data_IF_071182839098
#
_entry.id   IF_071182839098
#
_cell.length_a   1.000
_cell.length_b   1.000
_cell.length_c   1.000
_cell.angle_alpha   90.00
_cell.angle_beta   90.00
_cell.angle_gamma   90.00
#
_symmetry.space_group_name_H-M   'P 1'
#
loop_
_entity.id
_entity.type
_entity.pdbx_description
1 polymer ?
#
# COMPACT_ATOMS: atom_id res chain seq x y z
N UNK A 1 8.56 3.08 -20.99
CA UNK A 1 7.40 2.87 -20.42
C UNK A 1 7.15 3.88 -18.82
N UNK A 2 6.24 4.52 -19.28
CA UNK A 2 6.55 5.64 -17.95
C UNK A 2 5.95 5.30 -16.95
N UNK A 3 5.94 5.66 -15.78
CA UNK A 3 4.82 5.25 -15.16
C UNK A 3 4.06 6.53 -14.05
N UNK A 4 2.50 6.59 -14.68
CA UNK A 4 2.26 8.47 -14.21
C UNK A 4 1.58 8.16 -13.03
N UNK A 5 2.31 8.68 -12.33
CA UNK A 5 1.67 8.65 -10.87
C UNK A 5 -0.31 9.24 -10.44
N UNK A 6 -0.76 8.38 -9.76
CA UNK A 6 -2.39 8.35 -9.94
C UNK A 6 -2.19 9.66 -8.45
N UNK A 7 -2.98 10.62 -8.97
CA UNK A 7 -3.38 11.70 -8.23
C UNK A 7 -4.05 11.20 -7.18
N UNK A 8 -5.20 10.11 -7.10
CA UNK A 8 -5.80 9.83 -5.76
C UNK A 8 -4.40 8.68 -4.66
N UNK A 9 -3.88 8.15 -5.34
CA UNK A 9 -2.78 7.62 -4.16
C UNK A 9 -1.92 8.81 -3.84
N UNK A 10 -1.58 10.12 -4.59
CA UNK A 10 -0.52 10.74 -3.54
C UNK A 10 -1.82 11.37 -2.46
N UNK A 11 -2.94 11.45 -2.41
CA UNK A 11 -3.57 12.38 -1.85
C UNK A 11 -3.88 10.71 -0.80
N UNK A 12 -3.75 9.44 -0.73
CA UNK A 12 -3.86 8.67 0.24
C UNK A 12 -2.71 8.79 0.59
N UNK A 13 -1.67 8.95 0.62
CA UNK A 13 0.03 9.39 0.73
C UNK A 13 -0.21 10.42 2.14
N UNK A 14 -0.51 11.20 1.82
CA UNK A 14 -0.46 12.54 2.03
C UNK A 14 -1.65 12.87 3.59
N UNK A 15 -2.44 11.56 3.52
CA UNK A 15 -3.68 11.35 4.71
C UNK A 15 -3.08 10.71 5.49
N UNK A 16 -2.16 9.69 4.77
CA UNK A 16 -1.21 8.86 6.13
C UNK A 16 -1.01 9.35 7.07
N UNK A 17 0.54 10.46 6.11
CA UNK A 17 1.14 11.52 6.73
C UNK A 17 0.61 12.35 7.86
N UNK A 18 -0.34 12.60 7.84
CA UNK A 18 -1.21 13.30 8.32
C UNK A 18 -1.56 13.01 9.96
N UNK A 19 -1.06 11.47 9.87
CA UNK A 19 -2.16 10.40 11.19
C UNK A 19 -0.61 9.63 11.52
N UNK A 20 0.58 9.56 10.91
CA UNK A 20 1.40 8.98 11.75
C UNK A 20 2.84 9.48 11.85
N UNK A 21 3.55 9.57 12.33
CA UNK A 21 5.03 10.01 12.67
C UNK A 21 5.74 9.90 11.58
N UNK A 22 6.31 11.05 11.13
CA UNK A 22 7.94 10.88 9.63
C UNK A 22 8.40 9.74 9.84
N UNK A 23 8.61 9.38 11.01
CA UNK A 23 9.63 7.53 11.25
C UNK A 23 8.74 6.75 10.86
N UNK A 24 7.72 6.45 11.30
CA UNK A 24 6.53 5.48 11.09
C UNK A 24 6.19 6.01 9.31
N UNK A 25 5.90 6.63 9.38
CA UNK A 25 5.82 6.99 7.54
C UNK A 25 7.10 6.45 6.54
N UNK A 26 8.10 6.78 6.98
CA UNK A 26 9.47 6.31 6.15
C UNK A 26 9.67 5.02 6.38
N UNK A 27 9.49 4.35 7.63
CA UNK A 27 9.46 2.82 7.49
C UNK A 27 8.85 2.45 6.64
N UNK A 28 7.31 2.18 7.19
CA UNK A 28 6.34 1.12 6.62
C UNK A 28 5.33 2.14 5.56
N UNK A 29 5.37 3.15 5.17
CA UNK A 29 5.02 3.48 4.15
C UNK A 29 5.77 4.01 2.65
N UNK A 30 6.91 4.51 2.79
CA UNK A 30 7.79 4.89 1.69
C UNK A 30 7.78 4.16 0.58
N UNK A 31 7.93 2.55 1.20
CA UNK A 31 8.73 1.96 0.09
C UNK A 31 6.72 1.16 -0.43
N UNK A 32 5.83 1.60 -0.25
CA UNK A 32 4.54 0.73 -1.04
C UNK A 32 4.29 1.41 -2.06
N UNK A 33 4.18 0.54 -3.51
CA UNK A 33 3.89 1.29 -4.54
C UNK A 33 2.57 0.84 -5.32
N UNK A 34 2.41 1.97 -5.52
CA UNK A 34 0.67 1.89 -6.30
C UNK A 34 0.80 1.34 -7.68
N UNK A 35 -0.07 -0.17 -7.65
CA UNK A 35 -0.13 -1.36 -8.58
C UNK A 35 -1.52 0.29 -9.88
N UNK A 36 -2.10 -0.13 -9.19
CA UNK A 36 -3.45 0.31 -10.16
C UNK A 36 -4.90 0.17 -9.27
N UNK A 37 -5.55 0.48 -10.01
CA UNK A 37 -6.91 0.90 -9.45
C UNK A 37 -7.89 -0.18 -10.18
N UNK A 38 -8.41 -1.35 -9.77
CA UNK A 38 -9.18 -1.89 -10.78
C UNK A 38 -10.44 -1.41 -10.38
N UNK A 39 -11.30 -0.61 -11.28
CA UNK A 39 -12.58 -0.04 -11.24
C UNK A 39 -14.00 -0.79 -10.92
N UNK A 40 -13.78 -1.73 -12.37
CA UNK A 40 -14.68 -2.73 -12.30
C UNK A 40 -15.17 -3.18 -10.55
N UNK A 41 -14.39 -3.89 -10.04
CA UNK A 41 -14.63 -4.55 -9.10
C UNK A 41 -13.71 -3.58 -7.89
N UNK A 42 -13.74 -2.41 -7.80
CA UNK A 42 -13.26 -1.39 -6.61
C UNK A 42 -11.82 -2.24 -5.58
N UNK A 43 -10.81 -2.11 -6.44
CA UNK A 43 -9.87 -2.78 -5.74
C UNK A 43 -8.67 -2.00 -6.07
N UNK A 44 -8.06 -1.72 -5.05
CA UNK A 44 -6.74 -0.87 -5.17
C UNK A 44 -5.38 -1.92 -5.06
N UNK A 45 -4.47 -2.00 -5.73
CA UNK A 45 -3.54 -3.11 -6.11
C UNK A 45 -2.00 -2.02 -5.25
N UNK A 46 -1.44 -2.79 -4.57
CA UNK A 46 -0.42 -2.06 -3.82
C UNK A 46 0.68 -2.99 -3.92
N UNK A 47 1.85 -2.61 -4.43
CA UNK A 47 3.04 -3.62 -3.98
C UNK A 47 4.11 -3.19 -2.87
N UNK A 48 4.11 -4.11 -1.75
CA UNK A 48 4.84 -4.08 -0.45
C UNK A 48 6.22 -4.88 -0.79
N UNK A 49 7.27 -4.11 0.27
CA UNK A 49 8.58 -4.91 -0.39
C UNK A 49 9.04 -6.10 0.44
N UNK A 50 8.25 -6.81 1.63
CA UNK A 50 8.45 -8.02 1.60
C UNK A 50 7.32 -8.24 2.46
N UNK A 51 7.27 -9.58 3.09
CA UNK A 51 6.35 -9.80 3.47
C UNK A 51 6.05 -9.42 5.28
N UNK A 52 7.03 -9.24 5.63
CA UNK A 52 6.81 -8.60 6.81
C UNK A 52 6.30 -7.55 7.18
N UNK A 53 6.48 -6.33 5.74
CA UNK A 53 5.80 -5.10 5.61
C UNK A 53 4.58 -5.47 5.67
N UNK A 54 3.92 -6.32 5.02
CA UNK A 54 2.50 -6.90 4.58
C UNK A 54 2.15 -7.00 5.98
N UNK A 55 2.74 -8.00 6.70
CA UNK A 55 2.19 -8.45 8.14
C UNK A 55 1.93 -7.40 9.22
N UNK A 56 2.92 -6.30 9.07
CA UNK A 56 2.72 -4.95 9.87
C UNK A 56 1.84 -4.44 9.55
N UNK A 57 1.57 -4.09 8.27
CA UNK A 57 0.77 -3.18 8.29
C UNK A 57 -0.81 -3.64 8.47
N UNK A 58 -0.75 -5.01 8.03
CA UNK A 58 -2.05 -5.69 8.86
C UNK A 58 -2.28 -5.70 9.57
N UNK A 59 -1.68 -5.59 10.52
CA UNK A 59 -1.71 -5.62 12.14
C UNK A 59 -1.52 -4.71 12.80
N UNK A 60 -1.27 -3.65 12.08
CA UNK A 60 -1.13 -2.43 12.85
C UNK A 60 -1.73 -0.99 11.79
N UNK A 61 -1.97 -1.20 11.12
CA UNK A 61 -2.65 0.19 10.46
C UNK A 61 -3.60 0.11 9.21
N UNK A 62 -4.07 -1.18 9.58
CA UNK A 62 -5.42 -1.89 8.64
C UNK A 62 -6.71 -0.98 8.60
N UNK A 63 -6.61 -0.07 9.66
CA UNK A 63 -7.25 0.54 9.97
C UNK A 63 -7.64 1.62 9.33
N UNK A 64 -6.13 2.21 9.65
CA UNK A 64 -6.13 3.32 9.01
C UNK A 64 -5.82 3.33 7.53
N UNK A 65 -5.42 2.35 6.93
CA UNK A 65 -5.71 2.32 5.00
C UNK A 65 -6.53 2.17 5.20
N UNK A 66 -7.80 1.32 5.66
CA UNK A 66 -9.27 1.54 5.51
C UNK A 66 -10.08 2.87 4.77
N UNK A 67 -9.64 3.38 6.69
CA UNK A 67 -10.10 4.74 6.63
C UNK A 67 -9.56 5.44 5.25
N UNK A 68 -8.66 5.95 5.02
CA UNK A 68 -8.04 6.82 3.81
C UNK A 68 -8.46 6.25 2.58
N UNK A 69 -8.10 4.94 2.27
CA UNK A 69 -8.71 4.76 0.99
C UNK A 69 -10.45 4.64 0.67
N UNK A 70 -11.35 4.45 1.78
CA UNK A 70 -12.62 5.10 1.97
C UNK A 70 -12.78 6.21 1.63
N UNK A 71 -11.70 7.50 2.42
CA UNK A 71 -11.91 8.51 1.91
C UNK A 71 -11.60 9.04 0.18
N UNK A 72 -10.50 8.70 0.37
CA UNK A 72 -10.16 8.71 -1.41
C UNK A 72 -10.61 8.03 -2.84
N UNK A 73 -11.27 6.74 -2.30
CA UNK A 73 -11.60 5.97 -3.42
C UNK A 73 -13.27 5.65 -3.76
N UNK A 74 -13.92 5.96 -1.98
CA UNK A 74 -14.70 5.77 -2.27
C UNK A 74 -15.35 4.55 -1.27
N UNK A 75 -16.54 4.32 -1.17
CA UNK A 75 -17.18 3.21 -0.25
C UNK A 75 -16.97 1.94 -1.33
N UNK A 76 -16.79 0.99 -0.17
CA UNK A 76 -16.89 -0.15 -1.13
C UNK A 76 -15.42 -0.93 -1.32
N UNK A 77 -14.51 0.48 -1.72
CA UNK A 77 -12.92 0.41 -2.05
C UNK A 77 -12.27 -0.88 -1.07
N UNK A 78 -11.57 -2.09 -1.50
CA UNK A 78 -10.65 -2.84 -1.09
C UNK A 78 -9.30 -2.66 -1.37
N UNK A 79 -8.28 -3.62 -0.69
CA UNK A 79 -7.32 -3.24 -0.75
C UNK A 79 -6.47 -4.72 -0.95
N UNK A 80 -5.71 -5.10 -1.90
CA UNK A 80 -5.07 -6.39 -2.36
C UNK A 80 -3.58 -5.81 -2.23
N UNK A 81 -2.70 -6.63 -1.90
CA UNK A 81 -1.58 -6.33 -1.63
C UNK A 81 -0.54 -7.19 -2.57
N UNK A 82 0.25 -7.02 -3.79
CA UNK A 82 1.23 -7.53 -4.11
C UNK A 82 2.70 -7.85 -3.36
N UNK A 83 3.19 -9.10 -2.69
CA UNK A 83 4.35 -9.01 -2.14
C UNK A 83 5.40 -9.10 -2.82
N UNK A 84 6.78 -7.84 -2.87
CA UNK A 84 7.57 -8.23 -3.55
C UNK A 84 9.20 -8.92 -3.12
N UNK A 85 9.13 -9.80 -3.61
CA UNK A 85 9.86 -11.13 -3.57
C UNK A 85 11.36 -10.96 -3.59
N UNK A 86 12.73 -10.92 -2.92
CA UNK A 86 14.02 -10.65 -3.32
C UNK A 86 14.19 -12.34 -3.63
N UNK A 87 14.82 -12.21 -4.71
CA UNK A 87 15.26 -13.41 -5.83
C UNK A 87 16.38 -13.99 -4.57
N UNK A 88 17.08 -13.65 -3.99
CA UNK A 88 18.00 -14.31 -3.03
C UNK A 88 17.02 -15.33 -1.71
N UNK A 89 15.77 -14.45 -1.77
CA UNK A 89 14.75 -15.27 -0.62
C UNK A 89 14.20 -16.47 -1.58
N UNK A 90 13.99 -15.73 -2.75
CA UNK A 90 13.16 -17.08 -3.18
C UNK A 90 13.79 -18.35 -3.65
N UNK A 91 15.39 -18.18 -3.52
CA UNK A 91 15.86 -18.98 -3.50
C UNK A 91 16.07 -19.87 -2.55
N UNK A 92 16.16 -19.31 -1.39
CA UNK A 92 16.53 -20.17 -0.15
C UNK A 92 15.36 -20.58 0.36
N UNK A 93 14.11 -20.83 -0.11
CA UNK A 93 13.05 -21.72 -0.31
C UNK A 93 12.92 -22.99 -0.58
N UNK A 94 14.04 -23.35 -1.51
CA UNK A 94 13.98 -24.32 -2.32
C UNK A 94 14.64 -25.58 -1.49
#
# INVERSE_FOLDING_TARGET
MKVIPDARWERVLALIRENVSTQQFTTWFSRIVFVAFGEAERVVYIAVPSHYVYEYLEENYVELLSRVLHSVFGDGVKLKYRVLVDKEHGRTQV
#
